data_IF_753561922140
#
_entry.id   IF_753561922140
#
_cell.length_a   1.000
_cell.length_b   1.000
_cell.length_c   1.000
_cell.angle_alpha   90.00
_cell.angle_beta   90.00
_cell.angle_gamma   90.00
#
_symmetry.space_group_name_H-M   'P 1'
#
loop_
_entity.id
_entity.type
_entity.pdbx_description
1 polymer ?
#
# COMPACT_ATOMS: atom_id res chain seq x y z
N UNK A 1 -7.68 -10.04 2.30
CA UNK A 1 -6.38 -9.64 1.61
C UNK A 1 -4.97 -10.80 1.45
N UNK A 2 -4.60 -10.85 0.79
CA UNK A 2 -3.63 -11.76 -0.15
C UNK A 2 -2.33 -11.55 0.78
N UNK A 3 -2.33 -12.29 1.63
CA UNK A 3 -0.62 -12.08 2.85
C UNK A 3 0.31 -11.87 1.58
N UNK A 4 0.84 -12.22 0.48
CA UNK A 4 2.10 -11.99 -0.31
C UNK A 4 2.12 -10.33 -0.53
N UNK A 5 0.88 -10.20 -1.03
CA UNK A 5 0.43 -8.21 -1.27
C UNK A 5 1.21 -7.73 0.37
N UNK A 6 0.39 -7.65 1.19
CA UNK A 6 0.81 -7.51 2.64
C UNK A 6 2.44 -7.47 3.10
N UNK A 7 3.21 -8.29 2.55
CA UNK A 7 4.52 -8.71 3.10
C UNK A 7 5.24 -7.98 2.16
N UNK A 8 5.23 -7.63 0.73
CA UNK A 8 5.56 -6.55 -0.44
C UNK A 8 5.18 -5.22 0.38
N UNK A 9 4.31 -4.83 0.96
CA UNK A 9 4.03 -3.38 1.01
C UNK A 9 4.70 -2.89 2.07
N UNK A 10 4.81 -4.32 3.08
CA UNK A 10 5.82 -3.65 4.54
C UNK A 10 7.16 -4.05 4.30
N UNK A 11 7.33 -4.49 3.31
CA UNK A 11 9.22 -4.17 3.08
C UNK A 11 9.50 -5.73 4.24
N UNK A 12 9.02 -6.73 4.65
CA UNK A 12 9.26 -7.67 5.07
C UNK A 12 10.51 -8.69 3.89
N UNK A 13 11.63 -9.24 5.48
CA UNK A 13 12.42 -9.56 4.80
C UNK A 13 12.45 -11.11 3.84
N UNK A 14 12.33 -11.60 2.87
CA UNK A 14 11.77 -12.91 2.22
C UNK A 14 12.87 -14.21 3.40
N UNK A 15 11.90 -14.84 3.74
CA UNK A 15 12.19 -16.20 4.37
C UNK A 15 12.11 -17.02 3.17
N UNK A 16 12.97 -17.90 3.54
CA UNK A 16 13.27 -19.19 2.79
C UNK A 16 11.84 -20.20 2.09
N UNK A 17 10.93 -20.14 2.65
CA UNK A 17 9.68 -20.88 2.59
C UNK A 17 8.98 -19.68 1.63
N UNK A 18 8.95 -18.82 1.87
CA UNK A 18 7.60 -17.93 0.79
C UNK A 18 8.52 -17.47 0.05
N UNK A 19 10.03 -17.79 -0.12
CA UNK A 19 10.62 -16.67 -1.34
C UNK A 19 10.38 -17.98 -2.73
N UNK A 20 10.17 -19.03 -2.34
CA UNK A 20 9.55 -20.15 -3.79
C UNK A 20 8.97 -19.63 -4.72
N UNK A 21 7.78 -18.76 -4.18
CA UNK A 21 6.57 -18.28 -4.50
C UNK A 21 6.30 -17.00 -4.54
N UNK A 22 7.28 -16.12 -4.49
CA UNK A 22 7.48 -14.93 -5.18
C UNK A 22 7.30 -14.62 -6.17
N UNK A 23 6.51 -13.57 -6.62
CA UNK A 23 6.49 -13.36 -8.10
C UNK A 23 6.82 -11.75 -7.85
N UNK A 24 7.38 -11.03 -8.72
CA UNK A 24 7.17 -9.56 -8.64
C UNK A 24 6.31 -9.19 -9.36
N UNK A 25 5.11 -8.31 -8.59
CA UNK A 25 4.01 -8.09 -8.70
C UNK A 25 4.28 -6.24 -9.07
N UNK A 26 3.44 -6.13 -10.31
CA UNK A 26 3.45 -4.72 -10.74
C UNK A 26 3.03 -3.72 -9.48
N UNK A 27 3.57 -2.43 -9.84
CA UNK A 27 3.65 -1.42 -8.79
C UNK A 27 2.01 -1.02 -8.55
N UNK A 28 1.35 -1.14 -9.74
CA UNK A 28 0.36 -0.78 -9.79
C UNK A 28 -1.04 -1.43 -9.05
N UNK A 29 -0.69 -2.91 -8.95
CA UNK A 29 -1.46 -4.02 -8.08
C UNK A 29 -1.32 -3.73 -6.83
N UNK A 30 -0.34 -3.56 -6.20
CA UNK A 30 0.20 -3.01 -4.88
C UNK A 30 -0.17 -1.89 -4.39
N UNK A 31 -0.42 -0.99 -5.27
CA UNK A 31 -0.88 0.27 -4.97
C UNK A 31 -2.34 0.17 -4.97
N UNK A 32 -2.90 -0.37 -5.85
CA UNK A 32 -4.46 -0.60 -5.85
C UNK A 32 -4.85 -1.53 -4.25
N UNK A 33 -4.18 -2.31 -3.98
CA UNK A 33 -4.04 -2.82 -2.48
C UNK A 33 -4.19 -2.20 -1.46
N UNK A 34 -2.71 -1.08 -1.61
CA UNK A 34 -2.44 -0.45 -0.69
C UNK A 34 -3.75 0.67 -0.54
N UNK A 35 -4.24 1.61 -1.55
CA UNK A 35 -5.61 2.16 -1.02
C UNK A 35 -7.12 1.93 -0.81
N UNK A 36 -7.35 0.73 -1.00
CA UNK A 36 -8.04 -0.32 -0.36
C UNK A 36 -7.67 -0.59 1.05
N UNK A 37 -6.57 -1.11 1.30
CA UNK A 37 -6.60 -1.13 3.11
C UNK A 37 -7.00 0.13 3.68
N UNK A 38 -5.78 1.27 3.45
CA UNK A 38 -5.77 2.23 3.75
C UNK A 38 -7.45 3.04 4.07
N UNK A 39 -8.27 2.72 2.80
CA UNK A 39 -9.55 3.22 3.06
C UNK A 39 -10.44 2.46 4.29
N UNK A 40 -10.38 1.14 4.08
CA UNK A 40 -10.74 -0.04 5.16
C UNK A 40 -10.29 0.22 6.52
N UNK A 41 -9.11 0.52 6.87
CA UNK A 41 -8.10 0.94 8.15
C UNK A 41 -8.96 2.27 8.86
N UNK A 42 -9.73 3.31 8.07
CA UNK A 42 -10.03 4.43 8.28
C UNK A 42 -11.93 4.43 8.69
N UNK A 43 -12.34 3.57 7.40
CA UNK A 43 -13.72 3.07 7.52
C UNK A 43 -13.52 2.44 9.43
N UNK A 44 -12.97 1.33 9.37
CA UNK A 44 -12.51 1.02 10.92
C UNK A 44 -12.57 1.35 12.16
N UNK A 45 -11.80 2.68 11.89
CA UNK A 45 -11.73 3.68 12.79
C UNK A 45 -12.87 4.70 13.11
N UNK A 46 -13.87 4.79 12.20
CA UNK A 46 -14.93 5.35 12.17
C UNK A 46 -14.12 7.10 11.52
N UNK A 47 -13.44 6.86 10.91
CA UNK A 47 -12.74 8.49 9.98
C UNK A 47 -13.26 8.80 8.66
N UNK A 48 -13.76 9.71 8.28
CA UNK A 48 -13.97 10.01 6.76
C UNK A 48 -12.80 10.73 6.27
N UNK A 49 -12.71 10.18 5.70
CA UNK A 49 -11.28 10.36 4.75
C UNK A 49 -11.65 11.19 4.21
N UNK A 50 -11.06 12.38 3.84
CA UNK A 50 -11.34 14.00 3.33
C UNK A 50 -9.81 14.18 2.51
N UNK A 51 -9.77 13.33 1.34
CA UNK A 51 -8.97 13.66 0.44
C UNK A 51 -8.43 14.86 0.49
N UNK A 52 -6.92 15.17 0.92
CA UNK A 52 -6.49 16.51 0.80
C UNK A 52 -5.96 16.71 -0.71
N UNK A 53 -6.22 17.45 -1.60
CA UNK A 53 -6.06 18.32 -2.89
C UNK A 53 -4.38 18.13 -3.08
N UNK A 54 -3.65 17.43 -4.00
CA UNK A 54 -1.91 17.62 -3.75
C UNK A 54 -1.67 18.71 -4.64
N UNK A 55 -1.58 19.53 -3.63
CA UNK A 55 -0.95 20.84 -4.49
C UNK A 55 0.46 21.15 -4.37
N UNK A 56 0.50 21.69 -5.64
CA UNK A 56 1.93 21.48 -6.15
C UNK A 56 2.39 23.44 -5.78
N UNK A 57 3.37 22.62 -4.46
CA UNK A 57 4.00 24.54 -4.27
C UNK A 57 5.45 24.71 -4.70
N UNK A 58 5.40 25.96 -5.47
CA UNK A 58 6.54 26.04 -6.20
C UNK A 58 7.17 26.57 -4.80
N UNK A 59 8.64 25.94 -4.68
CA UNK A 59 9.15 26.64 -3.83
C UNK A 59 10.25 27.51 -4.59
N UNK A 60 10.41 28.66 -4.37
CA UNK A 60 11.10 29.70 -4.70
C UNK A 60 12.65 29.47 -4.63
N UNK A 61 13.18 29.71 -5.76
CA UNK A 61 15.23 29.44 -5.66
C UNK A 61 15.62 29.69 -5.14
#
# INVERSE_FOLDING_TARGET
MPAGIVAQIMGHKPSAIAEKHYIQRELDLLHLWHVKIEAWILEQAGIQFVPVQAGLRVVGK
#
